data_IF_687339635052
#
_entry.id   IF_687339635052
#
_cell.length_a   1.000
_cell.length_b   1.000
_cell.length_c   1.000
_cell.angle_alpha   90.00
_cell.angle_beta   90.00
_cell.angle_gamma   90.00
#
_symmetry.space_group_name_H-M   'P 1'
#
loop_
_entity.id
_entity.type
_entity.pdbx_description
1 polymer ?
#
# COMPACT_ATOMS: atom_id res chain seq x y z
N UNK A 1 -19.32 33.55 7.17
CA UNK A 1 -18.41 33.31 8.77
C UNK A 1 -17.70 32.27 8.43
N UNK A 2 -17.18 31.36 7.30
CA UNK A 2 -16.08 31.05 7.47
C UNK A 2 -14.93 31.67 7.42
N UNK A 3 -14.93 32.85 6.00
CA UNK A 3 -13.83 33.59 5.71
C UNK A 3 -12.41 34.20 6.67
N UNK A 4 -13.97 34.12 7.43
CA UNK A 4 -13.19 35.71 8.76
C UNK A 4 -11.95 34.65 9.80
N UNK A 5 -12.49 33.43 10.19
CA UNK A 5 -11.77 32.64 11.37
C UNK A 5 -10.54 32.43 10.44
N UNK A 6 -10.36 32.14 9.01
CA UNK A 6 -8.92 32.35 9.05
C UNK A 6 -7.92 33.19 8.84
N UNK A 7 -8.87 34.87 9.11
CA UNK A 7 -7.55 35.58 9.38
C UNK A 7 -7.52 36.40 10.70
N UNK A 8 -7.70 35.35 11.43
CA UNK A 8 -7.69 35.87 13.11
C UNK A 8 -6.35 34.92 13.49
N UNK A 9 -5.88 33.48 12.49
CA UNK A 9 -4.64 32.81 13.13
C UNK A 9 -5.36 31.80 13.92
N UNK A 10 -6.87 31.98 14.56
CA UNK A 10 -7.46 30.63 15.08
C UNK A 10 -7.60 29.47 14.60
N UNK A 11 -7.68 29.24 13.14
CA UNK A 11 -7.83 27.29 12.47
C UNK A 11 -6.32 27.31 11.93
N UNK A 12 -5.03 26.65 12.87
CA UNK A 12 -4.01 25.67 12.03
C UNK A 12 -4.96 25.00 11.39
N UNK A 13 -4.19 25.00 9.92
CA UNK A 13 -4.63 24.26 9.06
C UNK A 13 -3.77 22.45 9.39
N UNK A 14 -3.97 22.11 10.38
CA UNK A 14 -3.80 20.93 10.92
C UNK A 14 -4.16 20.08 9.90
N UNK A 15 -3.10 19.59 8.97
CA UNK A 15 -3.08 18.19 7.63
C UNK A 15 -3.41 17.05 9.07
N UNK A 16 -4.31 15.89 7.48
CA UNK A 16 -5.06 14.77 8.40
C UNK A 16 -4.01 14.11 9.13
N UNK A 17 -4.93 13.88 10.46
CA UNK A 17 -3.38 13.11 11.49
C UNK A 17 -3.12 11.67 11.04
N UNK A 18 -2.03 11.51 11.15
CA UNK A 18 -1.17 9.80 10.96
C UNK A 18 -1.93 8.74 11.56
N UNK A 19 -2.17 7.86 11.03
CA UNK A 19 -3.27 6.71 11.04
C UNK A 19 -1.93 5.95 12.62
N UNK A 20 -3.13 5.87 13.60
CA UNK A 20 -2.15 5.53 15.05
C UNK A 20 -2.11 3.65 14.50
N UNK A 21 -0.76 3.51 15.62
CA UNK A 21 -0.57 1.98 15.78
C UNK A 21 -2.00 1.16 15.87
N UNK A 22 -2.91 1.37 16.76
CA UNK A 22 -3.83 0.58 17.28
C UNK A 22 -5.19 0.59 15.85
N UNK A 23 -5.12 1.85 15.43
CA UNK A 23 -6.46 2.11 14.34
C UNK A 23 -5.41 1.21 12.96
N UNK A 24 -4.33 1.04 12.81
CA UNK A 24 -3.51 -0.22 11.55
C UNK A 24 -3.72 -1.35 12.05
N UNK A 25 -3.93 -1.95 13.17
CA UNK A 25 -3.85 -3.36 13.74
C UNK A 25 -5.37 -3.88 13.69
N UNK A 26 -6.58 -2.84 13.71
CA UNK A 26 -8.05 -2.99 13.88
C UNK A 26 -8.39 -3.02 12.29
N UNK A 27 -7.74 -2.15 11.44
CA UNK A 27 -7.81 -2.15 9.79
C UNK A 27 -7.14 -4.00 9.41
N UNK A 28 -6.36 -4.07 9.76
CA UNK A 28 -5.77 -5.70 9.75
C UNK A 28 -6.66 -6.91 9.92
N UNK A 29 -6.75 -6.66 11.21
CA UNK A 29 -8.15 -7.36 11.74
C UNK A 29 -9.57 -7.44 11.06
N UNK A 30 -9.82 -6.09 11.19
CA UNK A 30 -11.19 -6.38 9.99
C UNK A 30 -11.26 -6.77 8.99
N UNK A 31 -10.03 -6.75 8.03
CA UNK A 31 -9.72 -7.08 6.45
C UNK A 31 -9.72 -8.60 6.71
N UNK A 32 -8.99 -9.25 7.49
CA UNK A 32 -8.68 -10.82 7.45
C UNK A 32 -10.32 -11.05 7.88
N UNK A 33 -10.98 -10.88 9.35
CA UNK A 33 -12.26 -10.86 9.24
C UNK A 33 -13.32 -11.04 8.51
N UNK A 34 -13.04 -10.36 7.13
CA UNK A 34 -14.12 -9.95 6.30
C UNK A 34 -13.19 -10.71 5.30
N UNK A 35 -12.35 -11.64 5.01
CA UNK A 35 -11.63 -11.97 4.07
C UNK A 35 -10.78 -11.14 2.50
N UNK A 36 -10.89 -9.98 3.12
CA UNK A 36 -10.50 -8.66 2.37
C UNK A 36 -9.31 -8.80 2.16
N UNK A 37 -8.81 -10.22 1.62
CA UNK A 37 -6.84 -10.08 1.53
C UNK A 37 -6.11 -9.04 0.53
N UNK A 38 -7.27 -8.47 -0.34
CA UNK A 38 -6.85 -7.43 -1.03
C UNK A 38 -6.09 -5.82 0.06
N UNK A 39 -7.31 -5.78 1.07
CA UNK A 39 -7.06 -4.76 1.78
C UNK A 39 -6.27 -4.65 3.01
N UNK A 40 -6.49 -6.17 3.40
CA UNK A 40 -5.19 -6.74 4.08
C UNK A 40 -3.90 -6.08 3.65
N UNK A 41 -3.40 -6.75 2.54
CA UNK A 41 -2.38 -6.70 1.75
C UNK A 41 -2.08 -5.28 1.43
N UNK A 42 -3.07 -4.36 0.70
CA UNK A 42 -3.00 -3.02 0.62
C UNK A 42 -2.36 -2.01 1.83
N UNK A 43 -3.01 -2.14 3.37
CA UNK A 43 -2.78 -1.53 3.82
C UNK A 43 -1.36 -2.04 4.77
N UNK A 44 -1.05 -3.18 4.54
CA UNK A 44 0.56 -3.56 5.02
C UNK A 44 1.16 -2.95 4.56
N UNK A 45 1.64 -3.23 2.57
CA UNK A 45 2.20 -2.34 1.67
C UNK A 45 2.07 -0.76 2.34
N UNK A 46 1.06 -0.35 2.21
CA UNK A 46 1.18 1.19 2.63
C UNK A 46 1.98 1.28 4.04
N UNK A 47 1.76 0.98 5.16
CA UNK A 47 2.30 0.73 6.27
C UNK A 47 3.79 0.37 6.56
N UNK A 48 4.33 -0.71 5.65
CA UNK A 48 5.61 -0.94 5.57
C UNK A 48 6.85 0.17 4.83
N UNK A 49 6.03 0.57 3.58
CA UNK A 49 6.72 1.64 2.59
C UNK A 49 6.16 3.32 3.03
N UNK A 50 5.55 3.53 3.98
CA UNK A 50 5.64 4.43 4.47
C UNK A 50 5.04 5.63 3.23
N UNK A 51 3.89 4.96 2.43
CA UNK A 51 3.75 5.67 1.22
C UNK A 51 1.89 5.76 0.98
N UNK A 52 2.06 7.15 0.25
CA UNK A 52 0.76 7.15 -0.09
C UNK A 52 0.10 6.31 -1.18
N UNK A 53 -1.00 5.99 -1.27
CA UNK A 53 -1.87 5.12 -1.97
C UNK A 53 -1.49 5.59 -3.90
N UNK A 54 -0.73 6.67 -4.00
CA UNK A 54 -0.80 7.00 -5.35
C UNK A 54 0.86 6.50 -5.51
N UNK A 55 1.17 6.09 -4.61
CA UNK A 55 2.92 5.29 -4.74
C UNK A 55 2.57 3.72 -4.90
N UNK A 56 1.68 3.26 -4.03
CA UNK A 56 1.40 1.96 -3.96
C UNK A 56 0.56 1.71 -5.22
N UNK A 57 -0.41 2.56 -5.98
CA UNK A 57 -1.35 1.85 -6.83
C UNK A 57 -1.09 1.20 -8.17
N UNK A 58 0.33 2.00 -8.67
CA UNK A 58 1.28 1.71 -9.71
C UNK A 58 1.92 0.45 -9.96
N UNK A 59 2.34 -0.13 -8.29
CA UNK A 59 3.52 -0.97 -8.36
C UNK A 59 3.13 -2.23 -8.87
N UNK A 60 3.85 -2.68 -9.10
CA UNK A 60 4.35 -3.67 -10.05
C UNK A 60 5.01 -5.22 -9.82
N UNK A 61 4.88 -6.25 -10.22
CA UNK A 61 5.79 -7.36 -9.74
C UNK A 61 7.52 -7.03 -10.28
N UNK A 62 7.87 -6.17 -11.35
CA UNK A 62 8.98 -5.64 -11.49
C UNK A 62 9.71 -4.28 -10.67
N UNK A 63 8.39 -4.15 -9.82
CA UNK A 63 9.31 -3.44 -8.57
C UNK A 63 9.86 -3.60 -7.36
N UNK A 64 9.69 -5.10 -7.38
CA UNK A 64 9.58 -6.50 -6.09
C UNK A 64 10.99 -6.97 -6.78
N UNK A 65 11.95 -7.19 -5.30
CA UNK A 65 13.29 -7.44 -5.62
C UNK A 65 13.07 -8.89 -4.07
N UNK A 66 13.59 -9.50 -4.33
CA UNK A 66 14.23 -10.55 -3.52
C UNK A 66 15.80 -10.15 -2.99
N UNK A 67 15.57 -9.74 -1.55
CA UNK A 67 16.45 -9.52 -0.81
C UNK A 67 17.51 -11.30 -0.14
N UNK A 68 18.57 -11.21 0.73
CA UNK A 68 18.60 -12.43 1.50
C UNK A 68 17.98 -13.02 1.99
N UNK A 69 16.77 -11.50 3.37
CA UNK A 69 16.35 -11.86 4.03
C UNK A 69 14.72 -10.74 4.00
N UNK A 70 15.10 -10.19 2.93
CA UNK A 70 13.95 -8.83 2.59
C UNK A 70 13.77 -8.73 1.53
N UNK A 71 12.33 -8.55 1.58
CA UNK A 71 11.78 -7.84 0.28
C UNK A 71 11.95 -6.31 0.01
N UNK A 72 12.60 -6.30 -1.15
CA UNK A 72 13.34 -4.68 -1.27
C UNK A 72 12.22 -4.40 -2.56
N UNK A 73 11.55 -3.10 -2.59
CA UNK A 73 10.47 -2.34 -2.88
C UNK A 73 10.79 -1.08 -3.89
N UNK A 74 11.38 -1.09 -5.05
CA UNK A 74 11.59 0.27 -5.83
C UNK A 74 10.67 0.93 -6.76
N UNK A 75 10.41 1.92 -6.29
CA UNK A 75 9.40 3.10 -7.10
C UNK A 75 10.01 3.84 -8.50
N UNK A 76 9.11 3.33 -9.07
CA UNK A 76 9.78 3.85 -10.41
C UNK A 76 9.41 5.49 -10.67
N UNK A 77 10.68 6.04 -10.99
CA UNK A 77 10.93 7.55 -10.97
C UNK A 77 9.47 7.80 -11.76
N UNK A 78 8.79 8.64 -10.78
CA UNK A 78 7.88 9.78 -11.36
C UNK A 78 8.33 10.97 -11.98
N UNK A 79 8.14 11.36 -13.74
CA UNK A 79 8.08 12.16 -14.14
C UNK A 79 7.70 13.30 -13.52
N UNK A 80 6.64 13.49 -12.61
CA UNK A 80 6.38 14.72 -12.01
C UNK A 80 7.44 15.47 -11.00
N UNK A 81 8.30 13.81 -10.15
CA UNK A 81 8.91 14.79 -9.47
C UNK A 81 10.27 15.47 -9.21
N UNK A 82 9.25 17.13 -9.20
CA UNK A 82 10.44 18.45 -9.31
C UNK A 82 11.11 18.81 -7.87
N UNK A 83 10.27 18.23 -6.99
CA UNK A 83 11.18 18.48 -5.79
C UNK A 83 12.29 17.72 -4.89
N UNK A 84 13.14 16.82 -6.14
CA UNK A 84 13.83 15.82 -5.67
C UNK A 84 14.11 14.58 -4.20
N UNK A 85 12.72 14.89 -4.15
CA UNK A 85 11.70 13.66 -3.44
C UNK A 85 12.28 12.15 -3.76
N UNK A 86 13.56 11.67 -4.32
CA UNK A 86 13.87 10.18 -4.64
C UNK A 86 12.82 9.19 -3.73
N UNK A 87 12.15 8.66 -3.99
CA UNK A 87 11.70 8.02 -3.11
C UNK A 87 12.20 6.83 -3.24
N UNK A 88 13.37 6.29 -2.18
CA UNK A 88 14.24 5.69 -1.86
C UNK A 88 13.72 3.85 -1.72
N UNK A 89 14.37 3.09 -2.44
CA UNK A 89 14.23 1.64 -1.71
C UNK A 89 13.72 1.34 -0.40
N UNK A 90 12.63 0.34 -0.21
CA UNK A 90 12.16 0.16 1.07
C UNK A 90 12.38 -1.44 0.78
N UNK A 91 13.32 -1.75 1.85
CA UNK A 91 13.30 -2.98 2.53
C UNK A 91 12.57 -3.56 3.29
N UNK A 92 11.85 -4.10 3.00
CA UNK A 92 10.77 -4.76 4.08
C UNK A 92 10.99 -6.52 4.71
N UNK A 93 11.00 -6.86 5.86
CA UNK A 93 11.23 -7.93 6.59
C UNK A 93 10.11 -8.28 6.86
N UNK A 94 10.40 -9.69 7.28
CA UNK A 94 9.34 -11.04 7.28
C UNK A 94 9.67 -10.10 9.58
N UNK A 95 7.88 -10.63 9.61
CA UNK A 95 7.53 -10.58 11.07
C UNK A 95 6.80 -12.15 11.35
N UNK A 96 7.72 -13.04 11.22
CA UNK A 96 7.81 -13.99 11.75
C UNK A 96 6.58 -14.07 13.36
N UNK A 97 6.54 -13.35 14.07
CA UNK A 97 6.01 -13.12 15.71
C UNK A 97 4.20 -13.43 15.34
N UNK A 98 4.91 -12.57 14.39
CA UNK A 98 2.71 -11.77 14.13
C UNK A 98 2.31 -12.17 12.64
N UNK A 99 1.95 -12.98 12.33
CA UNK A 99 1.62 -13.62 10.39
C UNK A 99 0.55 -12.31 9.82
N UNK A 100 -0.16 -11.53 10.73
CA UNK A 100 -1.38 -10.69 10.85
C UNK A 100 -0.71 -9.32 10.30
N UNK A 101 0.59 -9.15 10.90
CA UNK A 101 1.48 -7.86 10.60
C UNK A 101 2.57 -8.23 9.24
N UNK A 102 2.28 -9.32 8.71
CA UNK A 102 3.55 -9.84 8.35
C UNK A 102 3.61 -9.61 6.66
N UNK A 103 4.16 -8.31 6.29
CA UNK A 103 4.03 -8.44 4.63
C UNK A 103 4.30 -9.54 3.47
N UNK A 104 5.49 -10.10 4.45
CA UNK A 104 5.57 -11.60 3.27
C UNK A 104 4.62 -12.40 2.91
N UNK A 105 4.04 -12.52 4.39
CA UNK A 105 2.49 -13.71 4.36
C UNK A 105 1.51 -13.07 3.43
N UNK A 106 1.17 -12.08 3.77
CA UNK A 106 0.11 -10.79 3.09
C UNK A 106 0.35 -11.33 1.57
N UNK A 107 1.80 -11.03 1.32
CA UNK A 107 2.18 -10.71 -0.36
C UNK A 107 2.12 -12.22 -0.86
N UNK A 108 2.25 -13.20 -0.21
CA UNK A 108 1.96 -14.76 -0.56
C UNK A 108 0.75 -15.01 -0.72
N UNK A 109 -0.13 -14.70 0.16
CA UNK A 109 -1.64 -15.07 0.30
C UNK A 109 -2.05 -14.28 -1.33
N UNK A 110 -2.05 -13.00 -1.19
CA UNK A 110 -2.43 -12.27 -2.54
C UNK A 110 -2.28 -12.70 -3.62
N UNK A 111 -0.46 -13.70 -3.85
CA UNK A 111 -0.38 -13.85 -5.47
C UNK A 111 -0.76 -15.32 -5.45
N UNK A 112 -1.29 -15.99 -4.61
CA UNK A 112 -1.75 -17.37 -4.41
C UNK A 112 -3.58 -17.12 -4.66
N UNK A 113 -3.95 -16.19 -3.85
CA UNK A 113 -5.28 -15.93 -4.63
C UNK A 113 -5.88 -15.57 -6.19
N UNK A 114 -4.30 -14.47 -6.46
CA UNK A 114 -4.75 -14.00 -7.63
C UNK A 114 -3.65 -14.35 -9.05
N UNK A 115 -3.88 -15.90 -8.52
CA UNK A 115 -2.61 -16.64 -9.77
C UNK A 115 -2.67 -15.69 -11.17
N UNK A 116 -3.87 -15.56 -11.51
CA UNK A 116 -4.06 -14.37 -12.77
C UNK A 116 -3.05 -13.41 -13.12
N UNK A 117 -2.73 -12.33 -11.73
CA UNK A 117 -1.95 -11.94 -12.01
C UNK A 117 -0.34 -11.87 -12.21
N UNK A 118 0.14 -12.82 -12.23
CA UNK A 118 1.69 -13.66 -12.71
C UNK A 118 1.54 -13.80 -14.27
N UNK A 119 0.24 -13.88 -15.21
CA UNK A 119 0.09 -13.96 -16.52
C UNK A 119 -0.56 -13.25 -17.12
N UNK A 120 -1.37 -11.88 -16.69
CA UNK A 120 -1.91 -11.29 -17.62
C UNK A 120 -1.33 -10.14 -17.30
N UNK A 121 -1.10 -9.35 -15.82
CA UNK A 121 -0.75 -8.23 -15.21
C UNK A 121 0.62 -7.72 -14.70
N UNK A 122 1.01 -6.93 -15.20
CA UNK A 122 2.17 -6.76 -14.85
C UNK A 122 2.28 -6.04 -13.11
N UNK A 123 1.15 -5.54 -13.05
CA UNK A 123 0.46 -4.70 -11.67
C UNK A 123 0.23 -5.64 -10.65
N UNK A 124 0.89 -5.18 -8.92
CA UNK A 124 0.23 -6.04 -8.19
C UNK A 124 -1.14 -5.79 -7.68
N UNK A 125 -1.39 -4.72 -7.66
CA UNK A 125 -2.91 -4.54 -7.48
C UNK A 125 -4.08 -4.33 -9.10
N UNK A 126 -4.82 -5.19 -8.75
CA UNK A 126 -5.69 -4.67 -9.81
C UNK A 126 -7.22 -4.13 -8.99
N UNK A 127 -7.34 -3.25 -9.23
CA UNK A 127 -8.39 -2.06 -8.57
C UNK A 127 -9.51 -2.79 -9.05
N UNK A 128 -11.12 -2.83 -8.48
CA UNK A 128 -12.41 -3.58 -8.97
C UNK A 128 -12.59 -1.99 -9.84
N UNK A 129 -13.33 -2.07 -11.25
CA UNK A 129 -13.99 -1.23 -11.38
C UNK A 129 -12.93 -0.82 -12.86
N UNK A 130 -11.55 -1.38 -13.03
CA UNK A 130 -10.45 -1.18 -13.67
C UNK A 130 -10.79 -1.96 -15.11
N UNK A 131 -10.48 -1.59 -16.36
CA UNK A 131 -10.64 -2.28 -17.17
C UNK A 131 -9.96 -4.10 -17.48
N UNK A 132 -8.69 -3.98 -16.47
CA UNK A 132 -7.87 -4.74 -15.95
C UNK A 132 -8.54 -5.99 -15.03
N UNK A 133 -9.05 -5.29 -13.94
CA UNK A 133 -9.66 -6.17 -12.96
C UNK A 133 -11.28 -6.51 -13.83
N UNK A 134 -11.51 -5.77 -14.25
CA UNK A 134 -13.09 -6.69 -15.13
C UNK A 134 -12.75 -7.89 -15.64
N UNK A 135 -11.98 -7.39 -16.26
CA UNK A 135 -11.05 -8.96 -17.04
C UNK A 135 -10.89 -10.49 -16.45
N UNK A 136 -9.93 -9.67 -14.91
CA UNK A 136 -9.19 -11.01 -13.80
C UNK A 136 -10.58 -11.47 -13.54
N UNK A 137 -12.12 -10.64 -13.15
CA UNK A 137 -13.06 -11.50 -12.75
C UNK A 137 -14.54 -11.90 -13.54
N UNK A 138 -14.03 -12.84 -14.60
CA UNK A 138 -14.53 -13.49 -15.97
C UNK A 138 -13.67 -15.04 -15.70
#
# INVERSE_FOLDING_TARGET
MHCQAKKDGIVEDRGADPISVDLFKLILEWSIMRNNCFMWFWTLCQWNCMARASNIDPLGFHNITLGPDTIIIKYDESKKDKAGEKLSEKNVYANPGNWKECFWTSLGIHIALNQELLSHSEKLFLMPGTKEGAAAAR
#
